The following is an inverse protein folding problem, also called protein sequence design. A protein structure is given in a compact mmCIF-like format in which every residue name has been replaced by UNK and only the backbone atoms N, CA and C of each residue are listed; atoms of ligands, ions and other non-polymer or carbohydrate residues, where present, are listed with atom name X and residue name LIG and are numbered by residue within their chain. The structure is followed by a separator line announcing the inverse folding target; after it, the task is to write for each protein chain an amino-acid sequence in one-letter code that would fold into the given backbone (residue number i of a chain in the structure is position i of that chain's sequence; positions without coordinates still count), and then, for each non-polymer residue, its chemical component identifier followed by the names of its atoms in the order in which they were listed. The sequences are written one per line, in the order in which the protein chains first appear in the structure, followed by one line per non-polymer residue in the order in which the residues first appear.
data_IF_057228056316
#
_entry.id   IF_057228056316
#
_cell.length_a   1.000
_cell.length_b   1.000
_cell.length_c   1.000
_cell.angle_alpha   90.00
_cell.angle_beta   90.00
_cell.angle_gamma   90.00
#
_symmetry.space_group_name_H-M   'P 1'
#
loop_
_entity.id
_entity.type
_entity.pdbx_description
1 polymer ?
#
# COMPACT_ATOMS: atom_id res chain seq x y z
N UNK A 1 -8.43 -8.87 10.71
CA UNK A 1 -8.05 -9.21 11.78
C UNK A 1 -6.40 -9.33 12.24
N UNK A 2 -5.47 -9.19 10.60
CA UNK A 2 -4.33 -8.83 10.88
C UNK A 2 -3.32 -7.78 11.96
N UNK A 3 -4.39 -6.62 11.52
CA UNK A 3 -3.73 -5.43 12.19
C UNK A 3 -4.05 -6.11 13.95
N UNK A 4 -4.90 -7.17 14.58
CA UNK A 4 -4.57 -6.69 16.01
C UNK A 4 -3.64 -8.17 16.12
N UNK A 5 -3.71 -9.03 15.20
CA UNK A 5 -2.93 -10.27 15.66
C UNK A 5 -1.35 -9.88 15.35
N UNK A 6 -1.07 -9.24 14.65
CA UNK A 6 0.31 -8.49 14.55
C UNK A 6 0.57 -7.17 15.80
N UNK A 7 -0.40 -6.92 16.34
CA UNK A 7 -0.07 -6.14 17.33
C UNK A 7 0.49 -4.79 16.45
N UNK A 8 0.34 -4.53 15.19
CA UNK A 8 0.38 -2.97 14.70
C UNK A 8 -0.38 -1.69 15.06
N UNK A 9 0.56 -0.95 15.15
CA UNK A 9 -0.01 0.42 15.87
C UNK A 9 -0.73 1.63 14.28
N UNK A 10 -0.16 0.43 13.20
CA UNK A 10 -0.81 1.04 11.80
C UNK A 10 -0.86 -0.28 11.02
N UNK A 11 -1.38 -0.42 9.71
CA UNK A 11 -1.80 -1.45 9.02
C UNK A 11 -2.16 -0.41 7.94
N UNK A 12 -1.83 -0.58 6.32
CA UNK A 12 -1.61 0.13 5.56
C UNK A 12 -2.46 -0.44 4.39
N UNK A 13 -3.14 -0.64 3.73
CA UNK A 13 -3.61 -1.33 2.46
C UNK A 13 -2.67 -1.06 1.53
N UNK A 14 -2.07 -2.23 0.48
CA UNK A 14 -1.29 -2.05 -0.35
C UNK A 14 -1.71 -2.48 -1.78
N UNK A 15 -1.23 -2.23 -3.08
CA UNK A 15 -0.57 -3.38 -3.74
C UNK A 15 0.28 -4.06 -3.91
N UNK A 16 0.95 -4.88 -4.39
CA UNK A 16 2.08 -5.78 -4.96
C UNK A 16 2.23 -5.27 -6.07
N UNK A 17 3.80 -4.63 -6.08
CA UNK A 17 4.32 -4.54 -7.53
C UNK A 17 5.26 -5.41 -8.19
N UNK A 18 5.17 -6.70 -8.33
CA UNK A 18 5.73 -7.58 -9.07
C UNK A 18 6.83 -7.49 -9.90
N UNK A 19 7.68 -6.36 -9.89
CA UNK A 19 8.09 -5.88 -11.18
C UNK A 19 9.02 -4.87 -11.13
N UNK A 20 10.28 -4.51 -11.82
CA UNK A 20 11.61 -4.10 -11.49
C UNK A 20 10.94 -2.54 -11.36
N UNK A 21 10.80 -2.03 -10.42
CA UNK A 21 10.76 -0.79 -10.02
C UNK A 21 11.96 0.40 -9.61
N UNK A 22 11.47 1.64 -10.12
CA UNK A 22 12.69 2.32 -9.98
C UNK A 22 11.68 3.86 -9.61
N UNK A 23 12.61 4.78 -8.55
CA UNK A 23 12.39 5.70 -8.20
C UNK A 23 13.86 6.95 -8.92
N UNK A 24 13.59 8.05 -9.78
CA UNK A 24 14.24 9.12 -9.77
C UNK A 24 15.53 8.32 -10.37
N UNK A 25 15.73 7.40 -11.54
CA UNK A 25 16.46 6.56 -12.10
C UNK A 25 16.86 5.85 -11.15
N UNK A 26 17.00 5.49 -9.64
CA UNK A 26 17.51 4.66 -9.06
C UNK A 26 16.68 3.39 -8.69
N UNK A 27 16.98 2.30 -9.29
CA UNK A 27 16.57 0.67 -8.60
C UNK A 27 16.06 0.92 -7.26
N UNK A 28 14.76 0.14 -6.88
CA UNK A 28 13.66 -0.39 -5.36
C UNK A 28 14.38 -1.69 -5.44
N UNK A 29 14.02 -2.83 -6.43
CA UNK A 29 14.18 -3.75 -5.99
C UNK A 29 14.56 -4.89 -7.07
N UNK A 30 15.71 -4.38 -7.98
CA UNK A 30 16.40 -4.75 -8.78
C UNK A 30 17.81 -4.22 -8.61
N UNK A 31 18.81 -4.79 -9.56
CA UNK A 31 20.05 -4.19 -9.61
C UNK A 31 20.26 -3.59 -11.57
N UNK A 32 21.13 -3.20 -11.64
CA UNK A 32 21.89 -3.10 -13.31
C UNK A 32 22.81 -4.00 -13.52
N UNK A 33 23.39 -4.59 -12.49
CA UNK A 33 24.35 -5.72 -12.60
C UNK A 33 23.78 -6.80 -13.16
N UNK A 34 22.67 -7.43 -12.90
CA UNK A 34 21.98 -8.75 -13.33
C UNK A 34 20.28 -8.96 -13.52
N UNK A 35 19.94 -9.65 -14.71
CA UNK A 35 18.51 -9.54 -14.69
C UNK A 35 18.04 -10.70 -13.89
N UNK A 36 16.92 -10.80 -12.69
CA UNK A 36 15.98 -11.37 -12.51
C UNK A 36 15.03 -11.65 -13.25
N UNK A 37 14.50 -12.68 -12.80
CA UNK A 37 12.84 -12.93 -13.05
C UNK A 37 12.33 -11.98 -12.58
N UNK A 38 11.02 -11.45 -12.88
CA UNK A 38 10.05 -9.95 -12.14
C UNK A 38 9.02 -11.42 -11.23
N UNK A 39 9.42 -12.30 -11.58
CA UNK A 39 8.72 -13.58 -11.00
C UNK A 39 9.03 -13.61 -9.31
N UNK A 40 10.37 -13.51 -9.27
CA UNK A 40 11.47 -14.00 -8.01
C UNK A 40 11.73 -12.38 -7.19
N UNK A 41 11.38 -11.50 -7.60
CA UNK A 41 11.67 -10.13 -7.14
C UNK A 41 11.00 -9.66 -5.69
N UNK A 42 11.54 -9.89 -4.90
CA UNK A 42 10.33 -8.70 -3.65
C UNK A 42 10.00 -7.90 -4.28
N UNK A 43 8.67 -8.05 -3.95
CA UNK A 43 7.50 -7.07 -4.94
C UNK A 43 7.70 -5.45 -3.60
N UNK A 44 7.46 -4.42 -4.29
CA UNK A 44 7.38 -3.11 -4.16
C UNK A 44 6.04 -3.09 -3.65
N UNK A 45 5.78 -2.63 -2.23
CA UNK A 45 4.28 -2.52 -1.51
C UNK A 45 3.74 -1.19 -2.01
N UNK A 46 3.11 -0.75 -2.74
CA UNK A 46 2.24 0.57 -3.64
C UNK A 46 1.09 0.82 -2.60
N UNK A 47 1.22 1.69 -1.63
CA UNK A 47 0.14 1.71 -0.49
C UNK A 47 -1.07 2.28 -1.32
N UNK A 48 -1.90 1.46 -1.17
CA UNK A 48 -3.73 1.97 -2.15
C UNK A 48 -4.63 2.42 -0.85
N UNK A 49 -4.45 2.95 0.46
CA UNK A 49 -5.63 3.61 0.92
C UNK A 49 -6.88 2.84 1.33
N UNK A 50 -7.23 1.85 0.24
CA UNK A 50 -8.80 1.03 0.14
C UNK A 50 -9.20 0.74 1.45
N UNK A 51 -8.07 0.55 2.43
CA UNK A 51 -8.64 0.27 3.81
C UNK A 51 -7.17 0.36 4.48
N UNK A 52 -7.15 1.03 5.67
CA UNK A 52 -6.44 1.50 6.74
C UNK A 52 -6.72 1.31 8.22
N UNK A 53 -6.06 0.67 9.03
CA UNK A 53 -5.97 0.44 10.47
C UNK A 53 -5.29 1.41 11.44
N UNK A 54 -5.68 2.57 12.05
CA UNK A 54 -4.92 2.87 13.34
C UNK A 54 -5.35 2.17 14.78
N UNK A 55 -3.81 2.49 15.63
CA UNK A 55 -4.54 2.11 17.08
C UNK A 55 -5.09 3.31 17.53
N UNK A 56 -6.34 3.51 17.92
CA UNK A 56 -6.74 4.85 18.41
C UNK A 56 -5.75 5.95 19.31
N UNK A 57 -5.21 5.42 20.42
CA UNK A 57 -3.97 5.13 21.25
C UNK A 57 -2.75 6.08 21.10
N UNK A 58 -2.54 5.72 19.91
CA UNK A 58 -0.96 6.25 18.92
C UNK A 58 -1.22 7.40 18.37
N UNK A 59 -2.17 6.96 17.51
CA UNK A 59 -2.89 7.72 16.42
C UNK A 59 -3.34 9.35 17.27
N UNK A 60 -4.18 9.34 18.45
CA UNK A 60 -4.21 10.35 19.20
C UNK A 60 -3.16 11.29 19.86
N UNK A 61 -2.37 10.61 20.77
CA UNK A 61 -1.08 10.88 21.45
C UNK A 61 -0.10 11.93 19.81
N UNK A 62 -0.13 11.20 18.88
CA UNK A 62 0.87 11.74 17.46
C UNK A 62 0.19 12.99 17.70
N UNK A 63 -1.09 13.41 17.01
CA UNK A 63 -1.92 14.24 16.89
C UNK A 63 -1.63 15.51 18.05
N UNK A 64 -1.67 15.09 19.26
CA UNK A 64 -1.94 15.93 20.07
C UNK A 64 -0.31 16.34 20.62
N UNK A 65 0.60 15.89 20.44
CA UNK A 65 2.14 16.12 20.05
C UNK A 65 2.27 16.85 19.25
N UNK A 66 1.26 17.25 17.91
CA UNK A 66 1.63 17.86 16.27
C UNK A 66 2.24 17.26 15.54
N UNK A 67 2.31 15.72 15.54
CA UNK A 67 3.22 14.86 14.90
C UNK A 67 2.28 14.18 13.96
N UNK A 68 2.73 13.67 12.89
CA UNK A 68 2.04 12.81 11.89
C UNK A 68 1.81 12.15 12.03
N UNK A 69 0.06 11.60 12.66
CA UNK A 69 -0.22 10.74 13.03
C UNK A 69 -0.71 9.22 12.56
N UNK A 70 -0.62 9.53 11.07
CA UNK A 70 -1.01 8.76 9.78
C UNK A 70 -0.35 7.70 9.73
N UNK A 71 1.47 8.13 10.12
CA UNK A 71 2.15 7.18 10.04
C UNK A 71 2.81 6.93 11.50
N UNK A 72 1.79 7.58 12.71
CA UNK A 72 2.33 7.08 14.46
C UNK A 72 2.08 5.71 14.87
N UNK A 73 3.71 5.57 15.17
CA UNK A 73 3.65 4.05 16.17
C UNK A 73 5.00 3.13 15.82
N UNK A 74 5.38 2.37 16.52
CA UNK A 74 6.57 1.80 16.32
C UNK A 74 6.37 0.95 15.19
N UNK A 75 5.09 -0.17 14.87
CA UNK A 75 4.89 -0.83 14.53
C UNK A 75 3.91 -0.60 13.13
N UNK A 76 4.04 -0.41 12.23
CA UNK A 76 3.39 -0.52 10.54
C UNK A 76 3.61 -1.34 9.81
N UNK A 77 2.78 -2.26 9.61
CA UNK A 77 1.91 -3.12 8.59
C UNK A 77 1.83 -2.82 7.22
N UNK A 78 1.73 -3.57 6.51
CA UNK A 78 1.12 -3.54 4.86
C UNK A 78 0.39 -4.46 5.17
N UNK A 79 -0.45 -4.55 4.60
CA UNK A 79 -1.61 -5.62 4.06
C UNK A 79 -2.06 -5.56 2.55
N UNK A 80 -1.49 -6.75 1.63
CA UNK A 80 -1.88 -6.94 0.45
C UNK A 80 -3.01 -7.21 0.00
N UNK A 81 -4.21 -5.91 -0.99
CA UNK A 81 -4.89 -5.93 -1.71
C UNK A 81 -5.09 -6.63 -2.88
N UNK A 82 -5.95 -6.94 -3.89
CA UNK A 82 -5.97 -7.42 -5.28
C UNK A 82 -6.18 -5.64 -5.51
N UNK A 83 -5.52 -5.77 -7.02
CA UNK A 83 -5.24 -4.80 -8.28
C UNK A 83 -6.82 -3.79 -8.26
N UNK A 84 -8.09 -4.55 -8.36
CA UNK A 84 -9.10 -4.12 -8.02
C UNK A 84 -9.51 -3.61 -6.83
N UNK A 85 -9.42 -3.53 -5.49
CA UNK A 85 -9.55 -3.24 -4.47
C UNK A 85 -9.09 -2.28 -4.48
N UNK A 86 -7.34 -2.44 -4.78
CA UNK A 86 -6.07 -1.18 -4.55
C UNK A 86 -6.29 -0.26 -5.66
N UNK A 87 -7.66 -0.41 -6.59
CA UNK A 87 -7.30 0.57 -7.25
C UNK A 87 -7.70 2.17 -6.62
N UNK A 88 -7.23 3.29 -7.58
CA UNK A 88 -7.32 4.59 -6.59
C UNK A 88 -7.32 5.50 -7.61
N UNK A 89 -8.84 6.74 -7.40
CA UNK A 89 -9.50 7.27 -8.17
C UNK A 89 -8.58 8.92 -7.74
N UNK A 90 -7.93 9.49 -8.43
CA UNK A 90 -6.69 10.82 -8.21
C UNK A 90 -7.26 11.39 -9.66
N UNK A 91 -7.48 11.04 -10.85
CA UNK A 91 -7.83 11.72 -12.02
C UNK A 91 -9.14 11.43 -12.21
N UNK A 92 -9.39 11.67 -13.94
CA UNK A 92 -10.66 10.95 -14.48
C UNK A 92 -10.01 9.94 -15.49
N UNK A 93 -9.30 9.90 -15.29
CA UNK A 93 -8.39 8.17 -16.30
C UNK A 93 -8.46 7.12 -15.14
N UNK A 94 -8.55 7.32 -14.05
CA UNK A 94 -8.65 6.55 -12.33
C UNK A 94 -10.04 6.46 -12.89
N UNK A 95 -11.05 7.02 -12.81
CA UNK A 95 -12.46 7.20 -12.32
C UNK A 95 -13.17 6.67 -13.83
N UNK A 96 -12.79 6.43 -15.08
CA UNK A 96 -13.33 5.76 -15.91
C UNK A 96 -12.42 4.36 -16.13
N UNK A 97 -11.57 4.16 -16.01
CA UNK A 97 -10.64 2.85 -15.16
C UNK A 97 -11.83 1.46 -14.35
N UNK A 98 -12.07 2.77 -13.22
CA UNK A 98 -13.13 2.27 -11.99
C UNK A 98 -14.70 1.32 -12.44
N UNK A 99 -15.43 2.71 -13.68
CA UNK A 99 -16.33 2.69 -14.15
C UNK A 99 -16.79 1.56 -14.98
N UNK A 100 -15.69 0.89 -15.78
CA UNK A 100 -15.49 0.58 -16.67
C UNK A 100 -14.91 -1.21 -16.23
N UNK A 101 -14.72 -1.75 -14.71
CA UNK A 101 -14.79 -2.49 -14.58
C UNK A 101 -15.39 -2.94 -13.14
N UNK A 102 -16.12 -1.98 -12.47
CA UNK A 102 -16.56 -2.53 -11.44
C UNK A 102 -17.99 -3.56 -11.25
N UNK A 103 -18.34 -3.49 -12.71
CA UNK A 103 -19.43 -4.98 -12.89
C UNK A 103 -18.64 -6.04 -12.99
N UNK A 104 -17.36 -5.96 -12.95
CA UNK A 104 -16.68 -7.59 -12.48
C UNK A 104 -16.74 -7.65 -11.47
N UNK A 105 -16.27 -6.70 -10.65
CA UNK A 105 -16.59 -6.95 -9.02
C UNK A 105 -17.45 -7.69 -8.19
N UNK A 106 -18.55 -7.21 -8.72
CA UNK A 106 -19.84 -7.44 -8.52
C UNK A 106 -20.68 -8.38 -8.92
N UNK A 107 -20.28 -9.24 -10.07
CA UNK A 107 -20.37 -10.50 -10.13
C UNK A 107 -19.86 -11.69 -9.48
#
# INVERSE_FOLDING_TARGET
EEMVAKDYDVLLSCTLEQIECAIGGKPINFTFAEKTNSQELEPVQRISWSITGWRSSTYIAAFEAGKTATYSGESIGFYPVDRLAGHIIKTEEDLQIADALIDLVEA
#
